data_IF_634884084624
#
_entry.id   IF_634884084624
#
_cell.length_a   1.000
_cell.length_b   1.000
_cell.length_c   1.000
_cell.angle_alpha   90.00
_cell.angle_beta   90.00
_cell.angle_gamma   90.00
#
_symmetry.space_group_name_H-M   'P 1'
#
loop_
_entity.id
_entity.type
_entity.pdbx_description
1 polymer ?
#
# COMPACT_ATOMS: atom_id res chain seq x y z
N UNK A 1 -18.88 20.78 -1.32
CA UNK A 1 -18.10 20.22 -0.13
C UNK A 1 -17.07 19.47 -0.66
N UNK A 2 -15.80 19.80 -0.83
CA UNK A 2 -14.57 19.46 -1.39
C UNK A 2 -14.53 17.57 -0.54
N UNK A 3 -14.64 16.93 -1.22
CA UNK A 3 -14.67 15.75 -0.75
C UNK A 3 -13.00 15.68 -0.34
N UNK A 4 -12.57 15.61 0.72
CA UNK A 4 -11.06 15.25 0.84
C UNK A 4 -10.52 13.84 0.14
N UNK A 5 -9.63 14.23 -0.10
CA UNK A 5 -9.34 12.87 -1.34
C UNK A 5 -8.59 11.94 -0.12
N UNK A 6 -9.17 10.66 -0.22
CA UNK A 6 -8.87 9.68 1.29
C UNK A 6 -7.37 9.51 1.31
N UNK A 7 -6.18 9.88 2.27
CA UNK A 7 -5.23 9.61 3.00
C UNK A 7 -5.44 8.31 4.26
N UNK A 8 -4.04 7.78 4.26
CA UNK A 8 -4.07 6.62 5.11
C UNK A 8 -2.99 7.26 5.60
N UNK A 9 -1.91 7.65 4.97
CA UNK A 9 -0.68 8.06 5.96
C UNK A 9 -0.81 9.85 5.75
N UNK A 10 -0.46 9.91 7.33
CA UNK A 10 -0.17 11.70 6.87
C UNK A 10 0.57 12.23 6.63
N UNK A 11 2.08 11.62 6.35
CA UNK A 11 3.33 12.11 5.76
C UNK A 11 3.27 11.40 4.26
N UNK A 12 4.02 11.48 3.51
CA UNK A 12 4.87 10.94 2.29
C UNK A 12 5.81 9.94 2.64
N UNK A 13 5.43 8.34 2.09
CA UNK A 13 6.42 7.58 2.27
C UNK A 13 7.55 7.75 1.69
N UNK A 14 8.86 7.34 2.04
CA UNK A 14 10.30 7.18 1.18
C UNK A 14 9.96 5.92 0.99
N UNK A 15 10.53 5.43 -0.25
CA UNK A 15 11.05 4.25 -1.42
C UNK A 15 11.74 3.23 -0.02
N UNK A 16 11.22 2.14 0.41
CA UNK A 16 12.22 1.09 1.46
C UNK A 16 12.95 0.47 0.43
N UNK A 17 12.91 0.81 -0.92
CA UNK A 17 14.06 -0.41 -1.69
C UNK A 17 15.39 0.52 -2.30
N UNK A 18 15.38 2.36 -2.00
CA UNK A 18 15.99 3.12 -2.67
C UNK A 18 15.80 4.52 -1.51
N UNK A 19 15.61 4.38 -0.87
CA UNK A 19 15.06 5.97 -0.04
C UNK A 19 14.71 7.28 -0.94
N UNK A 20 14.28 6.57 -1.99
CA UNK A 20 13.83 8.17 -2.72
C UNK A 20 12.44 8.76 -2.62
N UNK A 21 12.14 9.50 -2.45
CA UNK A 21 10.68 10.43 -2.82
C UNK A 21 9.75 9.50 -4.10
N UNK A 22 8.65 9.54 -3.35
CA UNK A 22 7.52 8.55 -3.67
C UNK A 22 6.30 9.70 -4.42
N UNK A 23 6.06 9.76 -5.31
CA UNK A 23 4.42 10.32 -5.97
C UNK A 23 3.59 9.77 -5.93
N UNK A 24 2.51 10.57 -5.41
CA UNK A 24 1.30 10.00 -4.91
C UNK A 24 0.51 10.20 -6.73
N UNK A 25 -0.37 9.07 -6.80
CA UNK A 25 -1.10 8.86 -8.20
C UNK A 25 -2.12 8.14 -7.90
N UNK A 26 -3.05 8.18 -8.57
CA UNK A 26 -4.45 7.87 -8.13
C UNK A 26 -4.56 6.58 -9.78
N UNK A 27 -4.96 5.15 -9.56
CA UNK A 27 -5.57 4.21 -10.79
C UNK A 27 -6.36 4.60 -11.79
N UNK A 28 -6.37 4.56 -12.40
CA UNK A 28 -7.54 4.47 -13.85
C UNK A 28 -7.95 3.54 -14.67
N UNK A 29 -7.58 2.14 -14.30
CA UNK A 29 -7.90 1.17 -15.10
C UNK A 29 -8.60 -0.18 -13.80
N UNK A 30 -9.18 -1.19 -14.12
CA UNK A 30 -10.21 -2.05 -13.48
C UNK A 30 -9.65 -3.58 -13.51
N UNK A 31 -8.85 -3.54 -14.66
CA UNK A 31 -8.28 -4.80 -14.82
C UNK A 31 -7.81 -5.81 -13.52
N UNK A 32 -7.55 -5.37 -12.39
CA UNK A 32 -7.13 -5.75 -11.40
C UNK A 32 -7.75 -5.53 -10.21
N UNK A 33 -9.43 -4.83 -10.18
CA UNK A 33 -10.29 -4.46 -9.12
C UNK A 33 -9.54 -3.50 -8.79
N UNK A 34 -8.77 -2.61 -9.28
CA UNK A 34 -8.13 -1.16 -8.55
C UNK A 34 -8.00 -0.09 -8.95
N UNK A 35 -9.44 0.11 -9.73
CA UNK A 35 -9.87 1.39 -9.73
C UNK A 35 -10.05 2.13 -8.74
N UNK A 36 -9.70 3.46 -9.07
CA UNK A 36 -9.84 4.73 -8.14
C UNK A 36 -8.80 4.79 -7.22
N UNK A 37 -7.94 3.88 -6.99
CA UNK A 37 -6.86 3.37 -5.44
C UNK A 37 -6.33 4.61 -5.75
N UNK A 38 -5.35 5.24 -4.49
CA UNK A 38 -4.95 5.80 -4.59
C UNK A 38 -3.35 5.10 -3.97
N UNK A 39 -2.14 5.22 -4.47
CA UNK A 39 -0.80 5.11 -4.34
C UNK A 39 0.32 5.96 -4.46
N UNK A 40 1.03 5.53 -3.12
CA UNK A 40 2.61 6.58 -3.88
C UNK A 40 3.56 4.99 -5.07
N UNK A 41 3.95 6.15 -5.73
CA UNK A 41 5.13 5.35 -6.69
C UNK A 41 5.84 5.81 -6.97
N UNK A 42 7.44 5.02 -6.76
CA UNK A 42 8.76 5.38 -6.33
C UNK A 42 9.11 6.52 -7.82
N UNK A 43 9.58 7.73 -7.54
CA UNK A 43 10.48 8.55 -8.51
C UNK A 43 11.44 7.80 -9.43
N UNK A 44 12.23 6.89 -8.64
CA UNK A 44 13.49 6.27 -9.83
C UNK A 44 12.48 5.47 -10.84
N UNK A 45 13.01 5.35 -12.07
CA UNK A 45 12.83 4.50 -13.10
C UNK A 45 12.97 2.91 -13.26
N UNK A 46 14.08 2.66 -12.19
CA UNK A 46 14.21 1.51 -12.08
C UNK A 46 13.73 0.71 -11.17
N UNK A 47 13.12 2.00 -9.89
CA UNK A 47 12.83 1.07 -8.61
C UNK A 47 11.05 1.39 -8.61
N UNK A 48 10.41 -0.06 -8.66
CA UNK A 48 8.95 -0.47 -8.85
C UNK A 48 8.74 -0.09 -7.37
N UNK A 49 8.89 0.41 -6.87
CA UNK A 49 8.17 0.38 -5.38
C UNK A 49 7.02 1.20 -5.84
N UNK A 50 5.91 0.50 -4.65
CA UNK A 50 4.76 0.81 -4.93
C UNK A 50 3.93 0.83 -3.73
N UNK A 51 3.37 1.48 -2.79
CA UNK A 51 2.08 1.57 -1.64
C UNK A 51 0.83 2.50 -2.01
N UNK A 52 0.31 1.54 -1.48
CA UNK A 52 -1.13 2.02 -1.84
C UNK A 52 -1.57 2.63 -0.26
N UNK A 53 -2.40 4.25 -0.47
CA UNK A 53 -2.66 5.13 0.61
C UNK A 53 -3.95 5.18 0.67
N UNK A 54 -4.69 4.12 1.00
CA UNK A 54 -6.14 3.96 1.09
C UNK A 54 -6.43 3.25 2.23
N UNK A 55 -7.71 2.87 2.22
CA UNK A 55 -8.21 1.68 3.43
C UNK A 55 -8.46 0.58 3.15
N UNK A 56 -8.05 0.39 2.01
CA UNK A 56 -8.87 -1.27 1.44
C UNK A 56 -7.54 -2.21 1.59
N UNK A 57 -8.38 -3.51 2.53
CA UNK A 57 -7.39 -4.38 3.17
C UNK A 57 -7.00 -3.77 4.77
N UNK A 58 -7.29 -2.82 5.14
CA UNK A 58 -7.03 -2.52 6.38
C UNK A 58 -7.86 -2.77 6.92
N UNK A 59 -8.01 -3.55 8.06
CA UNK A 59 -8.78 -4.53 9.03
C UNK A 59 -8.25 -4.41 10.49
N UNK A 60 -9.02 -4.12 11.71
CA UNK A 60 -8.83 -4.26 12.66
C UNK A 60 -8.73 -5.91 13.04
N UNK A 61 -7.45 -6.24 13.72
CA UNK A 61 -7.44 -7.60 13.78
C UNK A 61 -6.24 -7.97 13.05
N UNK A 62 -5.79 -7.25 11.75
CA UNK A 62 -4.75 -7.86 11.00
C UNK A 62 -3.28 -7.85 11.93
N UNK A 63 -2.57 -8.79 11.39
CA UNK A 63 -1.68 -8.85 12.41
C UNK A 63 -0.65 -7.88 11.98
N UNK A 64 0.08 -7.24 13.04
CA UNK A 64 1.33 -6.02 12.95
C UNK A 64 2.23 -6.80 12.26
N UNK A 65 3.16 -5.71 11.16
CA UNK A 65 4.20 -5.29 10.83
C UNK A 65 5.39 -5.74 11.50
N UNK A 66 6.96 -6.06 10.58
CA UNK A 66 7.79 -5.88 11.45
C UNK A 66 8.76 -4.38 11.93
N UNK A 67 7.74 -3.80 11.26
CA UNK A 67 8.09 -1.79 11.57
C UNK A 67 6.96 -1.62 12.58
N UNK A 68 6.03 -2.65 13.59
CA UNK A 68 5.03 -2.04 14.17
C UNK A 68 3.89 -1.39 14.01
N UNK A 69 4.32 -1.20 12.62
CA UNK A 69 2.62 -0.52 12.07
C UNK A 69 1.47 -1.54 11.24
N UNK A 70 0.87 -1.37 10.77
CA UNK A 70 -0.73 -2.32 10.71
C UNK A 70 -0.22 -2.74 9.58
N UNK A 71 -0.55 -4.07 8.71
CA UNK A 71 -0.83 -4.39 8.05
C UNK A 71 -1.84 -4.65 7.10
N UNK A 72 -1.80 -4.57 5.78
CA UNK A 72 -3.01 -4.85 4.23
C UNK A 72 -3.28 -5.83 4.19
N UNK A 73 -3.94 -6.42 4.41
CA UNK A 73 -4.74 -7.70 3.61
C UNK A 73 -4.99 -7.50 2.35
N UNK A 74 -4.55 -8.62 1.07
CA UNK A 74 -4.93 -8.97 -0.23
C UNK A 74 -5.26 -10.40 0.22
N UNK A 75 -6.62 -10.30 -1.06
CA UNK A 75 -6.32 -12.21 -1.41
C UNK A 75 -5.86 -12.25 -2.58
N UNK A 76 -4.83 -13.28 -2.44
CA UNK A 76 -4.39 -13.69 -3.99
C UNK A 76 -4.94 -14.63 -4.68
N UNK A 77 -4.69 -15.22 -6.02
CA UNK A 77 -4.72 -16.33 -7.10
C UNK A 77 -4.88 -17.82 -5.94
N UNK A 78 -5.92 -18.38 -5.44
CA UNK A 78 -5.85 -19.42 -4.58
C UNK A 78 -6.62 -19.48 -3.41
N UNK A 79 -7.25 -17.98 -2.70
CA UNK A 79 -7.94 -18.03 -1.66
C UNK A 79 -6.83 -18.22 -0.38
N UNK A 80 -5.87 -17.79 -0.53
CA UNK A 80 -4.58 -17.36 0.56
C UNK A 80 -4.49 -15.45 1.08
N UNK A 81 -4.97 -15.73 2.09
CA UNK A 81 -4.94 -13.86 2.89
C UNK A 81 -3.78 -14.04 2.18
N UNK A 82 -2.77 -12.67 1.75
CA UNK A 82 -1.78 -12.17 2.25
C UNK A 82 -1.54 -10.96 2.40
N UNK A 83 -1.12 -10.78 3.74
CA UNK A 83 -0.75 -9.61 4.53
C UNK A 83 0.42 -9.38 4.11
N UNK A 84 0.64 -7.87 4.27
CA UNK A 84 1.87 -7.08 3.48
C UNK A 84 1.94 -6.07 4.46
N UNK A 85 3.22 -5.09 5.14
CA UNK A 85 3.66 -3.87 5.62
C UNK A 85 2.60 -2.92 4.96
N UNK A 86 1.53 -2.35 4.87
CA UNK A 86 0.87 -1.44 4.63
C UNK A 86 1.40 -0.01 3.72
N UNK A 87 2.36 0.86 4.69
CA UNK A 87 3.55 1.70 4.54
C UNK A 87 4.73 1.09 3.96
N UNK A 88 4.79 -0.12 3.82
CA UNK A 88 5.84 -0.81 3.04
C UNK A 88 7.34 -0.46 3.70
N UNK A 89 7.07 -0.09 4.66
CA UNK A 89 8.99 0.22 4.87
C UNK A 89 9.51 -1.37 5.71
N UNK A 90 8.91 -2.48 5.87
CA UNK A 90 9.43 -3.62 6.17
C UNK A 90 9.11 -4.48 5.32
N UNK A 91 9.78 -5.93 5.11
CA UNK A 91 9.37 -7.19 4.62
C UNK A 91 8.32 -8.27 4.78
N UNK A 92 7.78 -7.38 5.83
CA UNK A 92 6.60 -8.06 6.07
C UNK A 92 5.78 -8.93 5.52
N UNK A 93 5.17 -10.05 5.51
CA UNK A 93 4.88 -11.20 4.57
C UNK A 93 4.05 -12.10 5.43
N UNK A 94 2.82 -12.27 5.48
CA UNK A 94 2.24 -13.40 6.62
C UNK A 94 1.21 -13.99 5.81
N UNK A 95 0.96 -15.12 5.32
CA UNK A 95 0.04 -15.91 4.78
C UNK A 95 -1.06 -16.78 5.25
N UNK A 96 -1.97 -16.62 4.91
CA UNK A 96 -3.21 -17.41 5.73
C UNK A 96 -4.16 -18.52 4.57
#
# INVERSE_FOLDING_TARGET
MSEEIPRLFEEDPSCRNCNSIMVRNQTHGNANGNENRWFYKCRRRECRGIVFDDYEGIREGNPPCDCDEFSRVQREQGRDYVFRCARGECEFVQVY
#
